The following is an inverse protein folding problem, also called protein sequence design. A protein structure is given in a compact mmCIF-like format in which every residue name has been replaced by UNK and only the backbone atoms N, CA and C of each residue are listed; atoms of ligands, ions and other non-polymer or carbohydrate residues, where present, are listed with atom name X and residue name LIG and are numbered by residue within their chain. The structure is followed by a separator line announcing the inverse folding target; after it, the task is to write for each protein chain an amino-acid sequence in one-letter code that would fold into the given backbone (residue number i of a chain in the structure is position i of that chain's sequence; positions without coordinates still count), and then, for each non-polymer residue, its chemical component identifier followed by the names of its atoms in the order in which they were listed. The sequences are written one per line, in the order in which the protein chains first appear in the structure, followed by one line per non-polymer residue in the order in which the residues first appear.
data_IF_987015619529
#
_entry.id   IF_987015619529
#
_cell.length_a   1.000
_cell.length_b   1.000
_cell.length_c   1.000
_cell.angle_alpha   90.00
_cell.angle_beta   90.00
_cell.angle_gamma   90.00
#
_symmetry.space_group_name_H-M   'P 1'
#
loop_
_entity.id
_entity.type
_entity.pdbx_description
1 polymer ?
#
# COMPACT_ATOMS: atom_id res chain seq x y z
N UNK A 1 -2.84 2.86 77.39
CA UNK A 1 -1.96 3.30 75.66
C UNK A 1 -1.13 3.77 75.32
N UNK A 2 0.09 3.42 74.51
CA UNK A 2 1.17 4.70 74.84
C UNK A 2 0.43 5.37 73.93
N UNK A 3 0.83 6.63 74.64
CA UNK A 3 0.74 8.09 73.89
C UNK A 3 1.60 8.35 72.96
N UNK A 4 1.60 7.89 71.42
CA UNK A 4 2.35 8.05 70.18
C UNK A 4 1.46 9.48 70.20
N UNK A 5 2.77 10.34 70.14
CA UNK A 5 2.58 11.44 69.53
C UNK A 5 2.11 11.93 67.83
N UNK A 6 1.84 12.80 67.80
CA UNK A 6 1.11 13.22 66.71
C UNK A 6 2.03 13.25 65.39
N UNK A 7 3.28 13.71 65.55
CA UNK A 7 4.20 13.62 64.68
C UNK A 7 5.03 12.38 64.36
N UNK A 8 4.76 11.46 65.27
CA UNK A 8 5.04 9.81 65.29
C UNK A 8 3.97 9.39 64.55
N UNK A 9 2.91 9.70 64.84
CA UNK A 9 1.50 9.02 63.60
C UNK A 9 1.89 9.78 62.33
N UNK A 10 2.08 11.11 61.92
CA UNK A 10 2.15 11.44 60.42
C UNK A 10 3.70 10.61 60.02
N UNK A 11 4.63 10.08 60.41
CA UNK A 11 5.26 9.22 59.64
C UNK A 11 5.51 7.84 59.14
N UNK A 12 4.62 7.32 59.99
CA UNK A 12 3.67 5.91 59.61
C UNK A 12 2.26 6.18 58.48
N UNK A 13 2.01 7.19 58.44
CA UNK A 13 1.26 7.25 57.82
C UNK A 13 1.11 7.32 55.76
N UNK A 14 0.72 6.34 55.49
CA UNK A 14 0.90 6.15 54.03
C UNK A 14 0.06 6.99 53.43
N UNK A 15 0.74 8.20 52.93
CA UNK A 15 0.21 9.26 51.89
C UNK A 15 -0.46 9.01 50.40
N UNK A 16 -0.41 7.35 50.12
CA UNK A 16 -1.56 6.85 49.23
C UNK A 16 -3.00 6.31 50.24
N UNK A 17 -3.07 6.12 51.43
CA UNK A 17 -3.82 5.87 52.49
C UNK A 17 -5.18 6.70 52.32
N UNK A 18 -6.88 6.19 52.20
CA UNK A 18 -7.95 7.24 52.38
C UNK A 18 -8.00 7.66 53.63
N UNK A 19 -7.20 7.75 54.26
CA UNK A 19 -7.18 8.12 55.82
C UNK A 19 -6.31 9.48 56.11
N UNK A 20 -5.07 9.06 54.77
CA UNK A 20 -4.11 10.51 55.23
C UNK A 20 -5.30 11.92 54.50
N UNK A 21 -4.81 13.08 55.02
CA UNK A 21 -4.66 14.40 54.90
C UNK A 21 -3.71 15.21 54.27
N UNK A 22 -3.47 15.24 53.36
CA UNK A 22 -2.46 16.22 52.72
C UNK A 22 -2.74 17.53 53.45
N UNK A 23 -1.05 17.84 53.69
CA UNK A 23 -0.95 19.51 53.98
C UNK A 23 -1.34 20.53 52.73
N UNK A 24 -1.50 21.79 53.01
CA UNK A 24 -1.33 22.54 51.98
C UNK A 24 -0.32 23.37 51.15
N UNK A 25 0.68 23.26 51.34
CA UNK A 25 1.84 22.77 50.53
C UNK A 25 1.96 21.52 49.86
N UNK A 26 1.56 20.49 49.98
CA UNK A 26 1.63 19.54 49.58
C UNK A 26 0.45 19.25 48.43
N UNK A 27 -0.72 19.88 48.89
CA UNK A 27 -2.10 20.52 48.02
C UNK A 27 -1.09 21.17 46.56
N UNK A 28 -0.53 22.32 46.92
CA UNK A 28 0.26 23.31 46.16
C UNK A 28 1.62 22.63 45.37
N UNK A 29 2.01 21.87 45.86
CA UNK A 29 3.10 21.16 45.14
C UNK A 29 2.42 20.16 44.09
N UNK A 30 1.32 19.08 44.53
CA UNK A 30 1.09 18.58 43.32
C UNK A 30 -0.26 19.55 42.32
N UNK A 31 -0.52 20.43 42.56
CA UNK A 31 -0.75 21.31 41.48
C UNK A 31 -0.01 21.81 40.83
N UNK A 32 1.31 22.78 41.17
CA UNK A 32 2.29 22.36 40.30
C UNK A 32 2.92 21.33 39.06
N UNK A 33 3.08 20.43 39.73
CA UNK A 33 3.72 19.10 39.11
C UNK A 33 2.45 18.77 38.39
N UNK A 34 0.94 18.93 37.95
CA UNK A 34 -0.01 18.63 37.65
C UNK A 34 0.27 19.78 36.42
N UNK A 35 -0.32 20.40 36.94
CA UNK A 35 0.59 21.81 35.71
C UNK A 35 1.93 21.55 34.92
N UNK A 36 3.04 21.26 35.71
CA UNK A 36 4.46 21.01 34.49
C UNK A 36 4.18 19.97 33.72
N UNK A 37 3.39 18.94 34.28
CA UNK A 37 3.12 17.67 33.26
C UNK A 37 2.02 18.50 32.19
N UNK A 38 1.03 19.34 32.41
CA UNK A 38 0.38 19.71 31.76
C UNK A 38 0.45 20.07 30.27
N UNK A 39 1.96 21.36 30.79
CA UNK A 39 2.72 21.79 29.68
C UNK A 39 3.61 21.67 29.11
N UNK A 40 4.27 20.09 29.84
CA UNK A 40 5.14 19.41 29.02
C UNK A 40 4.53 18.74 27.63
N UNK A 41 3.19 18.01 28.00
CA UNK A 41 2.71 17.03 27.45
C UNK A 41 2.20 17.97 25.61
N UNK A 42 1.79 19.42 26.71
CA UNK A 42 1.45 20.33 25.67
C UNK A 42 2.25 20.69 24.40
N UNK A 43 3.25 21.13 25.02
CA UNK A 43 4.39 21.12 24.22
C UNK A 43 4.91 20.06 23.42
N UNK A 44 4.68 18.85 23.55
CA UNK A 44 4.90 17.40 22.60
C UNK A 44 3.74 17.53 21.78
N UNK A 45 2.66 17.72 22.30
CA UNK A 45 1.82 17.93 21.00
C UNK A 45 1.58 18.83 20.35
N UNK A 46 2.13 19.97 20.95
CA UNK A 46 2.69 21.22 19.64
C UNK A 46 3.30 20.85 18.50
N UNK A 47 4.57 19.66 18.91
CA UNK A 47 5.39 19.78 18.37
C UNK A 47 5.01 18.47 16.97
N UNK A 48 4.42 17.83 17.80
CA UNK A 48 3.66 16.49 17.24
C UNK A 48 2.40 17.13 15.84
N UNK A 49 2.25 18.48 15.84
CA UNK A 49 1.49 18.57 15.19
C UNK A 49 1.87 20.05 14.24
N UNK A 50 2.69 20.46 14.22
CA UNK A 50 3.63 21.38 13.46
C UNK A 50 4.74 20.54 12.99
N UNK A 51 4.78 19.79 12.24
CA UNK A 51 6.03 19.73 11.69
C UNK A 51 7.02 20.92 11.18
N UNK A 52 8.63 21.00 11.62
CA UNK A 52 9.13 21.73 11.03
C UNK A 52 10.23 21.01 10.08
N UNK A 53 10.97 21.94 8.68
CA UNK A 53 11.56 21.36 8.22
C UNK A 53 12.42 20.20 7.69
N UNK A 54 12.45 19.31 7.22
CA UNK A 54 13.10 18.20 6.99
C UNK A 54 14.87 18.39 6.78
N UNK A 55 15.17 18.60 7.55
CA UNK A 55 17.24 18.96 7.51
C UNK A 55 17.69 17.85 6.03
N UNK A 56 17.28 16.83 5.32
CA UNK A 56 17.75 16.21 4.00
C UNK A 56 16.80 16.50 2.85
N UNK A 57 15.73 17.41 3.28
CA UNK A 57 14.94 17.94 1.85
C UNK A 57 14.13 18.90 2.02
N UNK A 58 13.66 19.09 0.64
CA UNK A 58 12.47 20.44 0.55
C UNK A 58 11.11 20.04 1.04
N UNK A 59 10.90 18.61 0.72
CA UNK A 59 9.30 18.62 1.06
C UNK A 59 8.96 18.35 2.62
N UNK A 60 8.23 18.85 3.11
CA UNK A 60 7.20 19.31 4.51
C UNK A 60 7.16 18.08 4.89
N UNK A 61 7.94 16.97 5.40
CA UNK A 61 7.63 16.32 6.23
C UNK A 61 6.57 16.18 6.96
N UNK A 62 5.60 15.33 7.29
CA UNK A 62 4.89 15.69 8.20
C UNK A 62 5.35 14.95 9.85
N UNK A 63 6.34 15.25 9.70
CA UNK A 63 7.14 14.67 11.50
C UNK A 63 8.29 15.68 11.71
N UNK A 64 7.90 16.33 13.24
CA UNK A 64 9.31 16.96 13.10
C UNK A 64 9.53 16.51 14.92
N UNK A 65 10.15 15.70 14.54
CA UNK A 65 11.06 14.49 16.17
C UNK A 65 12.22 14.87 14.92
N UNK A 66 13.28 15.65 15.66
CA UNK A 66 14.65 15.92 15.76
C UNK A 66 15.28 14.59 15.51
N UNK A 67 14.43 14.16 16.67
CA UNK A 67 14.87 12.54 17.21
C UNK A 67 13.75 12.29 17.78
N UNK A 68 13.40 11.18 17.57
CA UNK A 68 11.83 10.26 17.80
C UNK A 68 12.33 10.10 19.40
N UNK A 69 13.41 9.09 19.92
CA UNK A 69 13.79 9.48 21.04
C UNK A 69 13.42 10.50 22.25
N UNK A 70 14.09 11.76 21.68
CA UNK A 70 14.05 13.07 22.34
C UNK A 70 12.13 12.66 23.07
N UNK A 71 11.31 12.57 22.01
CA UNK A 71 9.80 12.36 22.61
C UNK A 71 9.80 11.15 23.71
N UNK A 72 9.97 9.92 23.28
CA UNK A 72 10.13 8.94 24.39
C UNK A 72 10.98 9.16 25.78
N UNK A 73 11.99 9.63 25.80
CA UNK A 73 12.39 10.19 26.83
C UNK A 73 11.71 10.75 27.73
N UNK A 74 11.37 11.93 26.92
CA UNK A 74 10.60 12.84 27.39
C UNK A 74 9.01 11.98 28.08
N UNK A 75 8.03 11.46 27.38
CA UNK A 75 7.56 10.34 27.73
C UNK A 75 7.33 9.75 28.91
N UNK A 76 8.78 9.02 28.76
CA UNK A 76 9.46 7.67 30.24
C UNK A 76 9.41 8.70 31.23
N UNK A 77 10.09 10.06 31.31
CA UNK A 77 10.33 10.76 32.51
C UNK A 77 9.08 11.40 32.92
N UNK A 78 8.16 11.88 32.03
CA UNK A 78 6.69 12.26 33.13
C UNK A 78 5.95 10.94 33.09
N UNK A 79 6.10 9.47 32.91
CA UNK A 79 5.35 8.52 33.09
C UNK A 79 6.11 8.10 34.81
N UNK A 80 6.88 8.06 34.57
CA UNK A 80 7.90 7.22 35.51
C UNK A 80 8.37 8.47 37.35
N UNK A 81 8.35 9.49 36.36
CA UNK A 81 8.90 10.39 37.46
C UNK A 81 8.46 11.49 38.24
N UNK A 82 7.42 11.99 37.18
CA UNK A 82 6.03 13.05 37.30
C UNK A 82 4.81 12.46 37.53
N UNK A 83 4.84 11.65 37.10
CA UNK A 83 3.11 11.08 37.38
C UNK A 83 2.62 9.83 38.33
N UNK A 84 3.78 9.51 38.92
CA UNK A 84 3.66 9.13 40.42
C UNK A 84 3.54 10.47 41.51
N UNK A 85 3.90 11.52 41.20
CA UNK A 85 4.11 12.62 42.21
C UNK A 85 2.46 12.92 42.41
N UNK A 86 1.60 12.20 41.60
CA UNK A 86 -0.20 12.72 41.78
C UNK A 86 -0.55 12.24 42.38
N UNK A 87 -1.56 12.25 43.45
CA UNK A 87 -2.29 11.14 44.26
C UNK A 87 -3.68 11.27 43.81
N UNK A 88 -4.25 12.55 42.92
CA UNK A 88 -5.61 12.27 43.03
C UNK A 88 -5.85 11.19 41.62
N UNK A 89 -6.28 10.52 42.10
CA UNK A 89 -6.82 9.50 41.05
C UNK A 89 -7.54 9.55 39.67
N UNK A 90 -8.48 10.36 39.82
CA UNK A 90 -9.02 10.62 38.34
C UNK A 90 -8.11 11.74 37.48
N UNK A 91 -7.57 12.76 38.34
CA UNK A 91 -6.58 13.40 37.44
C UNK A 91 -5.19 12.98 37.23
N UNK A 92 -4.96 11.41 37.51
CA UNK A 92 -4.18 10.65 37.45
C UNK A 92 -4.47 9.65 35.94
N UNK A 93 -5.61 9.42 35.88
CA UNK A 93 -6.82 8.45 34.46
C UNK A 93 -6.60 9.77 33.85
N UNK A 94 -6.90 10.99 34.17
CA UNK A 94 -6.82 11.71 33.07
C UNK A 94 -5.71 12.08 32.33
N UNK A 95 -4.66 11.89 32.99
CA UNK A 95 -3.17 12.04 32.18
C UNK A 95 -2.49 11.18 31.46
N UNK A 96 -2.54 9.62 32.21
CA UNK A 96 -2.63 8.57 31.64
C UNK A 96 -3.54 8.51 30.16
N UNK A 97 -4.58 8.46 30.01
CA UNK A 97 -5.30 8.87 28.94
C UNK A 97 -5.03 9.56 27.69
N UNK A 98 -3.85 10.93 28.45
CA UNK A 98 -3.85 11.92 27.04
C UNK A 98 -2.28 11.23 26.69
N UNK A 99 -1.28 10.79 27.52
CA UNK A 99 -0.26 10.05 27.62
C UNK A 99 -0.58 9.26 26.62
N UNK A 100 -1.14 8.10 26.52
CA UNK A 100 -1.55 7.08 25.55
C UNK A 100 -1.98 7.43 24.40
N UNK A 101 -3.11 9.18 24.26
CA UNK A 101 -3.04 9.47 22.80
C UNK A 101 -1.94 9.92 22.13
N UNK A 102 -1.10 10.30 23.17
CA UNK A 102 0.59 10.94 22.17
C UNK A 102 1.24 10.15 22.03
N UNK A 103 1.05 8.80 22.76
CA UNK A 103 1.64 7.57 22.45
C UNK A 103 1.69 7.39 21.10
N UNK A 104 -0.03 7.14 20.61
CA UNK A 104 -0.70 6.75 19.90
C UNK A 104 -0.30 7.44 18.22
N UNK A 105 -0.07 8.91 18.21
CA UNK A 105 0.04 9.73 17.66
C UNK A 105 1.62 9.90 17.24
N UNK A 106 2.59 9.27 18.41
CA UNK A 106 4.00 9.46 18.20
C UNK A 106 4.21 7.98 17.51
N UNK A 107 3.28 6.92 17.51
CA UNK A 107 3.43 5.83 17.07
C UNK A 107 3.19 5.64 14.99
N UNK A 108 1.95 6.67 15.00
CA UNK A 108 1.32 6.83 13.84
C UNK A 108 2.17 7.59 12.88
N UNK A 109 2.79 8.21 13.29
CA UNK A 109 4.21 9.14 12.56
C UNK A 109 5.28 8.51 12.43
N UNK A 110 5.83 7.54 13.20
CA UNK A 110 7.15 7.12 13.67
C UNK A 110 7.56 6.13 11.94
N UNK A 111 6.50 5.88 11.43
CA UNK A 111 6.50 4.82 10.32
C UNK A 111 6.80 5.17 8.95
N UNK A 112 5.88 6.68 8.89
CA UNK A 112 6.12 7.42 7.96
C UNK A 112 7.48 8.47 7.69
N UNK A 113 8.16 8.30 9.04
CA UNK A 113 9.59 9.11 8.91
C UNK A 113 10.69 8.14 8.75
N UNK A 114 10.31 6.96 9.16
CA UNK A 114 12.08 5.69 8.87
C UNK A 114 11.36 5.75 7.46
N UNK A 115 10.74 5.57 7.08
CA UNK A 115 9.73 5.28 5.48
C UNK A 115 10.84 6.44 4.69
N UNK A 116 10.60 7.64 4.95
CA UNK A 116 11.08 8.83 4.26
C UNK A 116 12.75 8.82 3.87
N UNK A 117 13.01 8.69 5.27
CA UNK A 117 14.68 8.26 5.75
C UNK A 117 15.29 7.40 4.89
N UNK A 118 14.73 6.25 4.41
CA UNK A 118 14.57 5.13 3.33
C UNK A 118 14.69 5.49 2.31
N UNK A 119 13.63 6.49 1.71
CA UNK A 119 13.58 6.86 0.39
C UNK A 119 14.72 8.10 0.21
N UNK A 120 14.82 9.10 1.17
CA UNK A 120 16.27 9.89 0.80
C UNK A 120 17.46 9.22 0.50
N UNK A 121 17.45 8.20 1.52
CA UNK A 121 18.76 7.09 1.08
C UNK A 121 18.63 6.48 -0.11
N UNK A 122 17.87 6.03 -0.43
CA UNK A 122 17.77 5.57 -1.94
C UNK A 122 17.97 6.71 -3.22
N UNK A 123 17.18 7.94 -3.21
CA UNK A 123 17.63 8.62 -3.97
C UNK A 123 18.94 9.49 -3.78
N UNK A 124 20.06 9.58 -2.72
CA UNK A 124 20.80 9.98 -2.60
C UNK A 124 21.97 8.83 -3.30
N UNK A 125 21.75 7.75 -3.23
CA UNK A 125 22.53 6.66 -3.32
C UNK A 125 21.97 6.31 -4.83
N UNK A 126 21.04 6.95 -5.92
CA UNK A 126 20.65 6.72 -6.97
C UNK A 126 21.91 7.17 -8.03
N UNK A 127 21.97 5.99 -8.78
CA UNK A 127 22.98 6.77 -9.99
C UNK A 127 22.24 7.64 -11.36
N UNK A 128 21.40 7.30 -11.04
CA UNK A 128 20.08 8.14 -12.49
C UNK A 128 20.26 9.92 -11.93
N UNK A 129 19.63 9.51 -10.82
CA UNK A 129 19.15 11.22 -10.26
C UNK A 129 20.19 11.39 -9.13
N UNK A 130 20.25 12.83 -9.66
CA UNK A 130 21.35 13.71 -8.50
C UNK A 130 20.65 14.45 -7.63
N UNK A 131 20.43 13.62 -6.91
CA UNK A 131 20.02 14.16 -5.39
C UNK A 131 21.06 14.79 -4.57
N UNK A 132 21.86 15.56 -4.32
CA UNK A 132 22.54 15.84 -3.20
C UNK A 132 22.07 16.67 -1.75
N UNK A 133 21.63 15.68 -0.84
CA UNK A 133 21.14 16.92 0.04
C UNK A 133 21.95 17.63 0.68
N UNK A 134 21.76 18.62 1.53
CA UNK A 134 22.45 19.34 2.55
C UNK A 134 23.61 18.59 3.59
N UNK A 135 22.66 17.78 4.36
CA UNK A 135 23.48 16.66 4.74
C UNK A 135 23.84 15.43 4.01
N UNK A 136 24.57 14.15 4.45
CA UNK A 136 24.60 13.00 3.63
C UNK A 136 23.89 12.31 4.50
N UNK A 137 22.84 11.24 4.73
CA UNK A 137 22.24 10.38 5.56
C UNK A 137 23.10 9.58 5.33
N UNK A 138 23.31 8.91 6.15
CA UNK A 138 24.21 7.60 6.18
C UNK A 138 23.86 6.15 6.76
N UNK A 139 23.98 5.09 6.74
CA UNK A 139 23.55 4.18 6.48
C UNK A 139 22.93 3.62 8.34
N UNK A 140 24.21 3.89 9.15
CA UNK A 140 24.25 3.40 10.66
C UNK A 140 22.90 4.59 10.88
N UNK A 141 22.72 5.24 10.33
CA UNK A 141 21.72 6.64 11.55
C UNK A 141 19.98 5.92 10.87
N UNK A 142 19.91 5.43 9.66
CA UNK A 142 18.43 4.72 9.33
C UNK A 142 18.46 3.38 10.14
N UNK A 143 19.64 2.84 10.36
CA UNK A 143 19.57 1.40 11.13
C UNK A 143 19.40 1.52 12.51
N UNK A 144 20.20 2.88 12.99
CA UNK A 144 19.82 3.14 14.12
C UNK A 144 18.26 4.00 14.65
N UNK A 145 17.39 4.50 13.76
CA UNK A 145 16.25 4.27 13.58
C UNK A 145 15.24 3.05 13.24
N UNK A 146 15.84 2.56 12.95
CA UNK A 146 15.22 0.98 13.00
C UNK A 146 15.05 0.31 14.65
N UNK A 147 16.31 0.25 14.48
CA UNK A 147 16.37 -0.47 15.93
C UNK A 147 16.11 0.64 17.27
N UNK A 148 15.79 1.74 17.09
CA UNK A 148 14.74 2.20 18.01
C UNK A 148 13.43 2.43 18.17
N UNK A 149 13.16 2.15 16.85
CA UNK A 149 11.51 1.57 16.31
C UNK A 149 11.40 0.18 17.16
N UNK A 150 11.75 -0.98 17.18
CA UNK A 150 11.77 -1.83 17.96
C UNK A 150 11.92 -1.74 19.34
N UNK A 151 13.03 -1.20 19.91
CA UNK A 151 13.15 -0.85 21.43
C UNK A 151 11.78 0.22 21.58
N UNK A 152 11.54 0.70 21.20
CA UNK A 152 10.30 2.03 21.61
C UNK A 152 8.44 1.18 21.60
N UNK A 153 8.57 -0.37 20.86
CA UNK A 153 7.51 -1.32 21.13
C UNK A 153 7.53 -1.79 22.75
N UNK A 154 8.68 -1.65 23.56
CA UNK A 154 8.48 -2.16 25.03
C UNK A 154 8.01 -1.18 25.31
N UNK A 155 7.85 0.20 25.39
CA UNK A 155 7.48 1.35 26.30
C UNK A 155 5.77 1.56 25.68
N UNK A 156 5.53 0.78 25.13
CA UNK A 156 3.45 1.18 24.88
C UNK A 156 2.93 -0.11 25.76
N UNK A 157 2.46 0.34 26.91
CA UNK A 157 1.59 -0.03 27.83
C UNK A 157 0.45 -0.74 27.56
N UNK A 158 -0.21 0.15 26.47
CA UNK A 158 -1.85 0.04 25.79
C UNK A 158 -1.99 -0.11 24.20
N UNK A 159 -1.05 -0.51 23.59
CA UNK A 159 -1.26 -0.93 22.21
C UNK A 159 -1.46 -2.48 22.24
N UNK A 160 -2.77 -2.82 21.28
CA UNK A 160 -3.10 -4.20 21.10
C UNK A 160 -2.12 -5.30 20.65
N UNK A 161 -1.93 -6.05 20.81
CA UNK A 161 -1.35 -7.26 20.68
C UNK A 161 -1.00 -7.19 18.75
N UNK A 162 -2.31 -6.79 17.81
CA UNK A 162 -2.61 -7.09 17.29
C UNK A 162 -1.70 -5.82 16.28
N UNK A 163 -2.15 -4.63 16.76
CA UNK A 163 -1.07 -2.98 16.50
C UNK A 163 0.12 -3.61 16.74
N UNK A 164 0.48 -4.01 17.77
CA UNK A 164 2.34 -4.32 18.00
C UNK A 164 2.61 -4.95 16.89
N UNK A 165 1.83 -6.27 16.47
CA UNK A 165 2.49 -7.05 15.09
C UNK A 165 2.59 -6.06 13.83
N UNK A 166 1.27 -5.89 13.81
CA UNK A 166 1.24 -4.88 12.74
C UNK A 166 2.62 -3.92 12.18
N UNK A 167 2.78 -2.99 13.43
CA UNK A 167 3.89 -2.35 13.77
C UNK A 167 5.28 -3.15 12.97
N UNK A 168 5.77 -3.96 13.90
CA UNK A 168 6.96 -4.69 13.52
C UNK A 168 6.95 -4.95 12.25
N UNK A 169 5.91 -5.73 11.52
CA UNK A 169 5.88 -5.93 10.22
C UNK A 169 6.15 -4.55 9.12
N UNK A 170 5.70 -3.57 9.71
CA UNK A 170 6.00 -2.60 8.56
C UNK A 170 7.44 -2.15 8.88
N UNK A 171 7.92 -2.07 10.50
CA UNK A 171 9.24 -2.20 10.78
C UNK A 171 10.60 -2.83 9.91
N UNK A 172 9.97 -4.27 9.58
CA UNK A 172 10.80 -5.21 8.85
C UNK A 172 11.04 -5.31 7.90
N UNK A 173 9.67 -4.76 7.06
CA UNK A 173 9.78 -4.57 5.90
C UNK A 173 10.24 -3.12 5.24
N UNK A 174 10.54 -1.94 6.09
CA UNK A 174 11.26 -0.64 5.45
C UNK A 174 12.84 -1.55 5.90
N UNK A 175 12.89 -2.38 6.86
CA UNK A 175 14.64 -2.87 6.81
C UNK A 175 14.98 -3.77 5.33
N UNK A 176 14.30 -4.40 5.04
CA UNK A 176 13.96 -5.12 3.94
C UNK A 176 14.37 -3.97 2.59
N UNK A 177 13.32 -2.58 2.48
CA UNK A 177 13.65 -2.17 2.12
C UNK A 177 14.62 -1.27 1.60
N UNK A 178 15.52 -1.13 2.71
CA UNK A 178 16.67 -0.28 2.54
C UNK A 178 17.44 -1.31 2.04
N UNK A 179 17.81 -2.66 2.51
CA UNK A 179 18.76 -3.75 2.29
C UNK A 179 18.62 -3.70 1.33
N UNK A 180 17.30 -4.12 0.19
CA UNK A 180 17.45 -3.90 -1.00
C UNK A 180 17.91 -2.79 -1.55
N UNK A 181 17.94 -1.06 -1.09
CA UNK A 181 18.44 -0.45 -1.85
C UNK A 181 19.89 -0.14 -1.57
N UNK A 182 20.52 -0.58 -0.83
CA UNK A 182 22.01 -1.06 -0.14
C UNK A 182 22.50 -1.51 -1.25
N UNK A 183 22.11 -3.05 -1.99
CA UNK A 183 22.27 -4.31 -2.42
C UNK A 183 22.17 -3.77 -3.85
N UNK A 184 21.07 -3.20 -4.66
CA UNK A 184 20.40 -2.25 -5.69
C UNK A 184 20.46 -0.89 -5.66
N UNK A 185 21.42 -0.33 -5.89
CA UNK A 185 20.98 1.51 -5.54
C UNK A 185 19.92 1.68 -6.68
N UNK A 186 20.45 1.69 -8.21
CA UNK A 186 19.16 1.87 -9.02
C UNK A 186 17.79 1.18 -9.05
N UNK A 187 17.46 0.76 -7.76
CA UNK A 187 16.25 -0.14 -7.51
C UNK A 187 15.47 0.92 -7.21
N UNK A 188 15.95 2.06 -6.47
CA UNK A 188 15.09 2.99 -5.85
C UNK A 188 14.61 3.67 -7.50
N UNK A 189 15.46 4.13 -8.36
CA UNK A 189 14.97 5.17 -9.56
C UNK A 189 14.17 4.02 -10.39
N UNK A 190 14.56 3.07 -10.05
CA UNK A 190 13.38 2.39 -11.03
C UNK A 190 11.75 2.00 -10.59
N UNK A 191 11.62 2.36 -9.49
CA UNK A 191 10.17 1.82 -8.48
C UNK A 191 9.91 3.26 -8.75
N UNK A 192 9.99 4.56 -8.38
CA UNK A 192 9.76 6.05 -8.32
C UNK A 192 9.53 6.13 -10.17
N UNK A 193 10.16 5.84 -11.19
CA UNK A 193 9.96 5.90 -12.48
C UNK A 193 8.41 5.01 -12.82
N UNK A 194 8.49 3.90 -12.20
CA UNK A 194 7.18 2.54 -12.34
C UNK A 194 6.15 3.14 -11.58
N UNK A 195 5.95 3.61 -10.50
CA UNK A 195 5.29 4.62 -10.02
C UNK A 195 4.50 5.70 -10.57
N UNK A 196 5.51 6.30 -11.03
CA UNK A 196 4.84 7.29 -12.20
C UNK A 196 4.24 6.95 -13.56
N UNK A 197 4.83 5.93 -14.12
CA UNK A 197 4.70 5.20 -14.80
C UNK A 197 2.64 4.63 -14.44
N UNK A 198 2.88 4.14 -13.75
CA UNK A 198 1.20 3.46 -13.64
C UNK A 198 0.72 4.57 -13.19
N UNK A 199 0.73 5.74 -12.49
CA UNK A 199 0.14 6.67 -12.64
C UNK A 199 -0.39 7.79 -13.83
N UNK A 200 0.75 7.99 -14.35
CA UNK A 200 0.32 8.78 -16.16
C UNK A 200 -0.64 7.51 -16.67
N UNK A 201 -0.68 6.09 -16.59
CA UNK A 201 -1.50 4.86 -17.48
C UNK A 201 -2.70 5.28 -16.75
N UNK A 202 -2.71 4.78 -14.97
CA UNK A 202 -4.25 5.39 -14.83
C UNK A 202 -5.17 6.70 -14.85
N UNK A 203 -4.22 7.88 -14.97
CA UNK A 203 -5.10 9.39 -15.19
C UNK A 203 -5.00 9.09 -16.59
N UNK A 204 -5.05 8.58 -17.74
CA UNK A 204 -5.14 8.62 -19.18
C UNK A 204 -6.49 7.28 -19.28
N UNK A 205 -6.78 6.28 -18.16
CA UNK A 205 -7.69 5.54 -18.15
C UNK A 205 -9.12 5.97 -17.91
N UNK A 206 -8.51 6.93 -16.80
CA UNK A 206 -9.30 7.60 -15.87
C UNK A 206 -10.17 9.00 -17.31
N UNK A 207 -9.17 9.86 -17.96
CA UNK A 207 -9.52 10.27 -18.98
C UNK A 207 -10.41 10.07 -19.89
N UNK A 208 -10.19 8.65 -20.38
CA UNK A 208 -10.54 8.23 -22.06
C UNK A 208 -11.36 7.15 -21.72
N UNK A 209 -11.61 6.64 -20.36
CA UNK A 209 -12.18 5.21 -20.21
C UNK A 209 -12.70 5.46 -19.09
N UNK A 210 -12.97 6.42 -18.14
CA UNK A 210 -14.35 6.99 -16.89
C UNK A 210 -14.90 7.22 -17.79
N UNK A 211 -16.23 5.91 -17.84
CA UNK A 211 -17.64 6.35 -19.05
C UNK A 211 -18.16 4.92 -19.11
N UNK A 212 -17.92 4.15 -18.83
CA UNK A 212 -19.14 3.30 -19.03
C UNK A 212 -20.32 3.11 -18.72
N UNK A 213 -21.26 4.16 -19.87
CA UNK A 213 -22.43 3.85 -20.42
C UNK A 213 -23.19 4.91 -21.47
N UNK A 214 -22.49 6.49 -21.08
CA UNK A 214 -23.16 7.26 -22.61
C UNK A 214 -21.84 8.02 -22.84
N UNK A 215 -21.92 8.11 -24.62
CA UNK A 215 -21.08 8.40 -25.08
C UNK A 215 -19.91 7.48 -26.19
N UNK A 216 -19.43 6.51 -25.54
CA UNK A 216 -19.04 5.77 -26.76
C UNK A 216 -19.19 5.53 -27.91
N UNK A 217 -20.13 6.47 -28.62
CA UNK A 217 -20.72 6.67 -29.84
C UNK A 217 -20.89 8.26 -30.13
N UNK A 218 -19.91 9.12 -29.36
CA UNK A 218 -20.25 10.70 -29.63
C UNK A 218 -18.48 11.40 -29.74
N UNK A 219 -17.73 10.74 -29.11
CA UNK A 219 -16.28 11.10 -28.93
C UNK A 219 -15.37 10.23 -29.96
N UNK A 220 -15.73 10.02 -31.11
CA UNK A 220 -15.11 9.14 -32.18
C UNK A 220 -14.61 10.28 -33.41
N UNK A 221 -15.28 10.96 -32.84
CA UNK A 221 -15.41 12.20 -34.30
C UNK A 221 -14.16 13.38 -34.44
N UNK A 222 -13.37 13.35 -33.21
CA UNK A 222 -12.32 14.32 -33.41
C UNK A 222 -10.74 13.20 -33.62
N UNK A 223 -10.75 13.43 -35.29
CA UNK A 223 -9.09 12.89 -35.42
C UNK A 223 -7.87 13.88 -34.51
N UNK A 224 -8.21 14.71 -34.22
CA UNK A 224 -7.00 15.55 -33.24
C UNK A 224 -6.91 14.64 -31.99
N UNK A 225 -7.99 14.05 -30.96
CA UNK A 225 -8.14 13.64 -29.94
C UNK A 225 -7.30 12.11 -29.99
N UNK A 226 -7.66 11.51 -31.02
CA UNK A 226 -6.54 10.14 -31.71
C UNK A 226 -5.77 10.40 -32.23
N UNK A 227 -4.97 11.35 -32.27
CA UNK A 227 -3.27 11.63 -32.55
C UNK A 227 -2.91 12.19 -31.36
N UNK A 228 -3.81 13.18 -30.78
CA UNK A 228 -2.90 13.21 -29.04
C UNK A 228 -3.13 11.81 -28.28
N UNK A 229 -4.10 11.19 -28.30
CA UNK A 229 -3.87 9.40 -27.45
C UNK A 229 -2.61 9.21 -27.79
N UNK A 230 -2.24 8.62 -29.73
CA UNK A 230 -1.01 8.06 -29.74
C UNK A 230 0.13 8.73 -29.64
N UNK A 231 -0.16 9.92 -29.25
CA UNK A 231 1.69 10.50 -28.78
C UNK A 231 1.41 10.53 -27.13
N UNK A 232 0.26 10.07 -26.63
CA UNK A 232 0.78 10.11 -25.54
C UNK A 232 0.99 8.27 -24.95
N UNK A 233 0.00 7.67 -26.29
CA UNK A 233 0.83 6.15 -25.57
C UNK A 233 2.28 5.98 -25.95
N UNK A 234 2.27 6.63 -27.20
CA UNK A 234 3.79 6.34 -27.86
C UNK A 234 5.15 6.49 -26.65
N UNK A 235 4.96 7.67 -25.72
CA UNK A 235 5.37 8.10 -24.48
C UNK A 235 5.50 7.34 -23.48
N UNK A 236 4.20 6.93 -23.22
CA UNK A 236 3.77 5.67 -22.11
C UNK A 236 4.77 4.24 -22.44
N UNK A 237 4.96 3.86 -23.68
CA UNK A 237 5.71 2.47 -23.99
C UNK A 237 7.23 3.26 -24.19
N UNK A 238 7.56 4.20 -24.43
CA UNK A 238 9.17 4.94 -24.00
C UNK A 238 9.55 4.74 -22.61
N UNK A 239 8.71 5.08 -21.95
CA UNK A 239 9.30 4.99 -20.12
C UNK A 239 9.07 3.88 -20.09
N UNK A 240 8.07 2.94 -19.92
CA UNK A 240 8.21 1.63 -20.17
C UNK A 240 9.57 0.72 -20.20
N UNK A 241 10.16 1.16 -22.00
CA UNK A 241 11.38 0.86 -22.51
C UNK A 241 12.60 0.96 -21.57
N UNK A 242 12.32 2.40 -20.79
CA UNK A 242 13.53 2.93 -20.31
C UNK A 242 13.30 2.11 -19.09
N UNK A 243 12.18 1.90 -18.68
CA UNK A 243 12.11 1.19 -17.15
C UNK A 243 13.04 -0.52 -17.06
N UNK A 244 12.71 -0.76 -18.93
CA UNK A 244 13.44 -2.40 -19.11
C UNK A 244 15.31 -2.32 -19.35
N UNK A 245 15.16 -0.70 -19.84
CA UNK A 245 16.70 -0.92 -20.11
C UNK A 245 17.34 -0.51 -18.35
N UNK A 246 17.13 0.35 -17.54
CA UNK A 246 17.42 0.31 -16.24
C UNK A 246 17.32 -0.92 -15.37
N UNK A 247 16.36 -1.58 -15.31
CA UNK A 247 16.25 -2.78 -14.80
C UNK A 247 17.37 -3.89 -15.65
N UNK A 248 18.18 -3.94 -17.37
CA UNK A 248 19.28 -4.47 -17.52
C UNK A 248 20.46 -4.19 -17.06
N UNK A 249 20.57 -2.72 -16.79
CA UNK A 249 22.05 -2.38 -15.79
C UNK A 249 21.98 -2.67 -14.37
N UNK A 250 21.27 -3.45 -13.77
CA UNK A 250 21.08 -3.95 -12.30
C UNK A 250 21.87 -4.84 -12.22
N UNK A 251 22.46 -5.46 -10.89
CA UNK A 251 23.77 -6.15 -10.65
C UNK A 251 23.02 -7.01 -9.58
N UNK A 252 22.23 -7.20 -9.32
CA UNK A 252 21.63 -8.45 -8.22
C UNK A 252 20.40 -8.89 -9.39
N UNK A 253 21.41 -10.21 -9.58
CA UNK A 253 20.18 -10.87 -10.36
C UNK A 253 18.62 -11.32 -10.15
N UNK A 254 18.30 -11.53 -8.61
CA UNK A 254 17.27 -12.28 -8.51
C UNK A 254 16.20 -10.50 -8.63
N UNK A 255 16.64 -9.59 -8.17
CA UNK A 255 16.17 -7.92 -8.20
C UNK A 255 15.98 -7.66 -9.49
N UNK A 256 17.05 -7.73 -10.70
CA UNK A 256 16.84 -7.53 -12.23
C UNK A 256 15.94 -8.28 -12.76
N UNK A 257 15.80 -9.96 -12.70
CA UNK A 257 14.72 -10.47 -13.41
C UNK A 257 13.23 -9.92 -12.65
N UNK A 258 12.76 -9.34 -11.75
CA UNK A 258 11.48 -9.01 -11.09
C UNK A 258 11.53 -7.65 -11.72
N UNK A 259 12.55 -6.95 -11.74
CA UNK A 259 12.28 -5.88 -12.65
C UNK A 259 11.96 -5.90 -13.58
N UNK A 260 12.59 -6.11 -14.34
CA UNK A 260 12.44 -6.75 -15.89
C UNK A 260 11.29 -7.53 -16.42
N UNK A 261 10.59 -8.22 -15.58
CA UNK A 261 9.19 -8.69 -15.61
C UNK A 261 8.37 -7.86 -15.48
N UNK A 262 8.27 -6.67 -14.49
CA UNK A 262 7.17 -5.68 -14.03
C UNK A 262 7.41 -4.42 -14.78
N UNK A 263 8.68 -4.09 -15.67
CA UNK A 263 8.61 -3.37 -16.90
C UNK A 263 7.83 -3.86 -18.22
N UNK A 264 8.55 -4.90 -18.40
CA UNK A 264 7.38 -6.06 -19.57
C UNK A 264 6.15 -5.92 -19.37
N UNK A 265 5.46 -6.15 -18.07
CA UNK A 265 4.08 -6.10 -17.57
C UNK A 265 3.45 -4.84 -18.22
N UNK A 266 4.33 -3.88 -17.84
CA UNK A 266 3.43 -2.20 -17.78
C UNK A 266 3.90 -1.82 -19.59
N UNK A 267 4.94 -2.73 -20.44
CA UNK A 267 4.94 -2.34 -21.73
C UNK A 267 3.91 -2.95 -22.74
N UNK A 268 3.63 -4.40 -21.89
CA UNK A 268 2.31 -5.14 -22.61
C UNK A 268 0.99 -4.26 -22.41
N UNK A 269 1.04 -3.63 -21.10
CA UNK A 269 -0.10 -3.07 -20.57
C UNK A 269 -0.51 -1.96 -21.66
N UNK A 270 0.69 -0.67 -21.48
CA UNK A 270 0.00 0.04 -22.35
C UNK A 270 0.63 -0.07 -24.30
N UNK A 271 0.94 -1.34 -24.68
CA UNK A 271 0.55 -1.98 -26.14
C UNK A 271 -0.91 -2.27 -26.14
N UNK A 272 -1.43 -2.92 -25.56
CA UNK A 272 -2.86 -3.53 -25.40
C UNK A 272 -3.57 -2.00 -25.33
N UNK A 273 -3.36 -1.27 -24.32
CA UNK A 273 -4.44 -0.09 -24.60
C UNK A 273 -4.16 0.88 -25.70
N UNK A 274 -3.11 0.89 -26.67
CA UNK A 274 -2.26 1.52 -27.45
C UNK A 274 -3.63 0.41 -29.00
N UNK A 275 -3.51 -0.32 -28.66
CA UNK A 275 -4.28 -1.23 -29.96
C UNK A 275 -5.66 -1.27 -29.96
N UNK A 276 -6.31 -1.15 -28.29
CA UNK A 276 -8.10 -0.88 -28.50
C UNK A 276 -7.97 0.68 -28.50
N UNK A 277 -7.19 1.38 -28.35
CA UNK A 277 -7.43 2.89 -29.09
C UNK A 277 -7.34 3.01 -30.59
N UNK A 278 -6.05 2.09 -30.98
CA UNK A 278 -6.57 2.00 -32.78
C UNK A 278 -7.08 0.90 -33.54
N UNK A 279 -7.80 0.00 -32.70
CA UNK A 279 -8.75 -1.27 -33.34
C UNK A 279 -9.82 -0.57 -33.76
N UNK A 280 -9.91 -0.94 -35.07
CA UNK A 280 -11.06 -1.02 -36.14
C UNK A 280 -12.49 -1.17 -35.22
N UNK A 281 -13.48 0.03 -35.41
CA UNK A 281 -15.06 -0.26 -35.11
C UNK A 281 -15.57 -1.06 -34.57
N UNK A 282 -15.48 -2.04 -35.40
CA UNK A 282 -15.77 -3.00 -35.90
C UNK A 282 -15.53 -4.09 -34.90
N UNK A 283 -14.61 -4.02 -34.30
CA UNK A 283 -14.03 -4.82 -33.06
C UNK A 283 -13.67 -3.94 -32.00
N UNK A 284 -13.99 -2.92 -31.42
CA UNK A 284 -14.58 -2.47 -30.67
C UNK A 284 -16.13 -2.59 -29.71
N UNK A 285 -17.08 -3.16 -31.27
CA UNK A 285 -18.49 -2.78 -31.18
C UNK A 285 -18.37 -4.21 -30.70
N UNK A 286 -17.56 -4.90 -31.31
CA UNK A 286 -17.85 -7.03 -30.96
C UNK A 286 -17.24 -7.23 -29.23
N UNK A 287 -16.17 -6.12 -28.49
CA UNK A 287 -15.72 -6.41 -27.28
C UNK A 287 -16.64 -6.15 -26.57
N UNK A 288 -17.40 -4.45 -26.82
CA UNK A 288 -18.69 -4.46 -26.05
C UNK A 288 -19.88 -5.24 -25.86
N UNK A 289 -20.16 -6.23 -26.95
CA UNK A 289 -20.90 -6.89 -27.11
C UNK A 289 -21.11 -8.22 -26.54
N UNK A 290 -19.61 -9.00 -26.75
CA UNK A 290 -19.57 -9.75 -25.85
C UNK A 290 -19.17 -9.76 -24.27
N UNK A 291 -18.63 -8.02 -23.63
CA UNK A 291 -18.19 -8.23 -22.33
C UNK A 291 -19.74 -8.29 -21.49
N UNK A 292 -20.81 -7.30 -22.51
CA UNK A 292 -22.30 -7.00 -22.13
C UNK A 292 -23.11 -8.42 -22.13
N UNK A 293 -22.78 -9.60 -22.73
CA UNK A 293 -23.11 -11.07 -22.90
C UNK A 293 -22.35 -11.94 -21.16
N UNK A 294 -21.57 -11.48 -21.48
CA UNK A 294 -20.25 -11.93 -19.63
C UNK A 294 -21.17 -11.60 -18.61
N UNK A 295 -21.46 -9.88 -18.68
CA UNK A 295 -22.41 -9.30 -17.52
C UNK A 295 -23.35 -9.61 -17.51
N UNK A 296 -24.17 -9.90 -18.36
CA UNK A 296 -25.87 -10.85 -18.38
C UNK A 296 -25.36 -12.19 -17.80
N UNK A 297 -24.73 -13.02 -18.09
CA UNK A 297 -24.32 -14.27 -17.68
C UNK A 297 -24.08 -14.33 -16.00
N UNK A 298 -23.06 -13.28 -15.57
CA UNK A 298 -23.15 -13.20 -14.12
C UNK A 298 -23.96 -13.20 -12.97
N UNK A 299 -25.45 -12.44 -13.75
CA UNK A 299 -26.31 -12.57 -12.89
C UNK A 299 -27.31 -13.26 -13.38
N UNK A 300 -26.17 -14.86 -13.95
CA UNK A 300 -27.59 -15.88 -14.53
C UNK A 300 -28.71 -15.48 -15.05
N UNK A 301 -28.74 -14.82 -16.39
CA UNK A 301 -29.91 -14.19 -17.22
C UNK A 301 -29.43 -15.47 -18.13
N UNK A 302 -30.35 -16.21 -18.52
CA UNK A 302 -30.34 -16.72 -19.79
C UNK A 302 -30.16 -16.49 -21.05
N UNK A 303 -28.99 -16.83 -21.95
CA UNK A 303 -28.55 -15.83 -23.12
C UNK A 303 -29.46 -17.11 -24.24
N UNK A 304 -29.61 -16.30 -25.17
CA UNK A 304 -30.46 -16.88 -26.36
C UNK A 304 -29.25 -17.47 -27.33
N UNK A 305 -29.23 -18.48 -27.53
CA UNK A 305 -27.90 -19.90 -28.29
C UNK A 305 -28.15 -19.07 -29.58
N UNK A 306 -28.68 -19.05 -30.28
CA UNK A 306 -28.93 -18.23 -31.48
C UNK A 306 -27.97 -16.83 -31.50
N UNK A 307 -28.40 -16.07 -30.79
CA UNK A 307 -27.26 -14.45 -30.43
C UNK A 307 -25.57 -15.14 -30.49
N UNK A 308 -25.55 -16.36 -29.73
CA UNK A 308 -23.90 -17.31 -29.32
C UNK A 308 -23.11 -17.17 -30.48
N UNK A 309 -24.32 -18.29 -31.68
CA UNK A 309 -23.65 -18.72 -32.93
C UNK A 309 -23.67 -17.50 -34.10
N UNK A 310 -24.66 -16.63 -34.03
CA UNK A 310 -24.23 -15.07 -34.90
C UNK A 310 -23.00 -14.90 -34.20
N UNK A 311 -22.54 -14.68 -33.01
CA UNK A 311 -21.29 -13.63 -32.78
C UNK A 311 -20.03 -14.78 -32.97
N UNK A 312 -20.03 -16.03 -33.21
CA UNK A 312 -19.27 -16.80 -33.12
C UNK A 312 -19.17 -16.97 -34.76
N UNK A 313 -19.70 -17.08 -35.46
CA UNK A 313 -19.59 -16.13 -37.12
C UNK A 313 -18.80 -14.88 -37.32
N UNK A 314 -19.83 -14.34 -36.73
CA UNK A 314 -18.98 -12.81 -37.54
C UNK A 314 -17.64 -12.77 -36.87
N UNK A 315 -17.20 -13.23 -35.71
CA UNK A 315 -16.11 -13.10 -35.32
C UNK A 315 -15.01 -14.12 -35.96
N UNK A 316 -15.24 -15.29 -36.40
CA UNK A 316 -14.76 -16.00 -37.52
C UNK A 316 -14.59 -15.49 -38.93
N UNK A 317 -15.55 -14.77 -39.24
CA UNK A 317 -15.46 -13.75 -40.76
C UNK A 317 -14.46 -12.61 -40.47
N UNK A 318 -14.24 -12.20 -39.28
CA UNK A 318 -13.10 -10.72 -38.99
C UNK A 318 -12.36 -11.55 -39.31
N UNK A 319 -11.58 -12.48 -38.96
CA UNK A 319 -10.25 -13.21 -38.52
C UNK A 319 -10.04 -13.77 -40.11
N UNK A 320 -11.10 -14.07 -40.76
CA UNK A 320 -10.27 -15.02 -42.08
C UNK A 320 -10.10 -13.05 -43.47
N UNK A 321 -10.90 -12.15 -42.97
CA UNK A 321 -10.22 -11.05 -43.70
C UNK A 321 -9.19 -10.82 -43.08
N UNK A 322 -7.98 -11.33 -42.45
CA UNK A 322 -6.90 -10.74 -42.07
C UNK A 322 -6.93 -8.89 -41.76
N UNK A 323 -7.13 -8.34 -40.63
CA UNK A 323 -7.86 -6.92 -40.60
C UNK A 323 -5.91 -6.41 -40.40
N UNK A 324 -5.40 -7.16 -40.84
CA UNK A 324 -3.80 -7.09 -40.30
C UNK A 324 -3.24 -7.10 -39.61
N UNK A 325 -1.87 -7.71 -39.13
CA UNK A 325 -1.18 -8.20 -38.10
C UNK A 325 -1.43 -7.13 -36.84
N UNK A 326 -1.27 -6.58 -37.10
CA UNK A 326 -1.66 -4.97 -35.95
C UNK A 326 -2.87 -5.60 -35.24
N UNK A 327 -4.27 -5.87 -35.68
CA UNK A 327 -5.03 -6.25 -35.14
C UNK A 327 -5.63 -7.61 -34.64
N UNK A 328 -4.30 -8.60 -34.90
CA UNK A 328 -4.81 -9.89 -34.45
C UNK A 328 -4.57 -10.11 -32.62
N UNK A 329 -3.42 -9.14 -31.93
CA UNK A 329 -4.05 -9.54 -30.88
C UNK A 329 -5.26 -9.23 -29.87
N UNK A 330 -6.41 -8.15 -30.25
CA UNK A 330 -7.52 -8.13 -30.23
C UNK A 330 -8.02 -9.37 -31.17
N UNK A 331 -8.42 -9.70 -31.79
CA UNK A 331 -8.96 -10.67 -32.34
C UNK A 331 -8.59 -12.12 -31.35
N UNK A 332 -7.40 -12.44 -30.58
CA UNK A 332 -7.44 -12.88 -30.01
C UNK A 332 -8.18 -13.26 -28.33
N UNK A 333 -8.23 -11.91 -28.19
CA UNK A 333 -8.77 -11.21 -26.93
C UNK A 333 -9.97 -11.50 -27.22
N UNK A 334 -10.75 -11.05 -28.01
CA UNK A 334 -12.23 -11.30 -28.47
C UNK A 334 -12.58 -13.06 -28.30
N UNK A 335 -11.63 -13.87 -29.01
CA UNK A 335 -12.03 -15.60 -29.04
C UNK A 335 -11.77 -15.77 -28.07
N UNK A 336 -10.90 -14.97 -26.61
CA UNK A 336 -10.72 -16.17 -25.42
C UNK A 336 -11.73 -15.82 -24.70
N UNK A 337 -12.36 -14.52 -25.42
CA UNK A 337 -13.88 -13.48 -24.28
C UNK A 337 -15.19 -14.55 -24.28
N UNK A 338 -15.10 -14.97 -25.97
CA UNK A 338 -16.51 -15.47 -26.65
C UNK A 338 -15.95 -16.91 -26.26
N UNK A 339 -14.89 -18.05 -26.10
CA UNK A 339 -14.94 -19.03 -25.45
C UNK A 339 -15.42 -19.29 -24.18
N UNK A 340 -15.18 -18.55 -23.26
CA UNK A 340 -15.88 -18.30 -22.00
C UNK A 340 -16.88 -18.21 -21.85
N UNK A 341 -17.41 -17.02 -22.61
CA UNK A 341 -19.30 -17.43 -22.81
C UNK A 341 -19.73 -18.51 -23.20
N UNK A 342 -19.01 -18.99 -24.31
CA UNK A 342 -19.12 -20.17 -24.72
C UNK A 342 -19.48 -21.21 -23.34
N UNK A 343 -18.63 -21.16 -22.54
CA UNK A 343 -18.18 -22.28 -21.89
C UNK A 343 -19.85 -21.95 -20.42
N UNK A 344 -19.65 -21.01 -20.11
CA UNK A 344 -20.98 -20.38 -19.21
C UNK A 344 -22.32 -20.90 -19.66
N UNK A 345 -22.42 -20.60 -21.07
CA UNK A 345 -23.88 -20.89 -21.61
C UNK A 345 -24.04 -22.35 -21.55
N UNK A 346 -23.37 -23.04 -22.00
CA UNK A 346 -23.14 -24.86 -21.69
C UNK A 346 -23.91 -25.25 -20.67
N UNK A 347 -23.56 -24.41 -19.26
CA UNK A 347 -23.97 -24.81 -18.37
C UNK A 347 -22.59 -25.36 -16.81
N UNK A 348 -21.12 -24.98 -17.91
CA UNK A 348 -20.07 -25.41 -17.41
C UNK A 348 -20.02 -24.20 -16.57
N UNK A 349 -19.96 -24.37 -15.02
CA UNK A 349 -18.79 -23.57 -13.97
C UNK A 349 -17.70 -22.85 -14.94
N UNK A 350 -17.67 -21.25 -14.78
CA UNK A 350 -16.52 -20.91 -14.99
C UNK A 350 -15.76 -20.49 -13.49
N UNK A 351 -15.54 -21.43 -12.82
CA UNK A 351 -14.32 -21.19 -12.04
C UNK A 351 -13.92 -19.80 -12.03
N UNK A 352 -14.49 -18.45 -11.44
CA UNK A 352 -13.89 -17.38 -11.54
C UNK A 352 -12.50 -17.08 -11.18
N UNK A 353 -11.95 -18.03 -10.35
CA UNK A 353 -10.65 -18.19 -9.85
C UNK A 353 -9.84 -18.59 -11.43
N UNK A 354 -10.24 -19.59 -11.47
CA UNK A 354 -9.63 -19.91 -12.90
C UNK A 354 -9.30 -19.42 -13.81
N UNK A 355 -10.23 -18.29 -14.73
CA UNK A 355 -9.99 -17.56 -15.24
C UNK A 355 -9.35 -16.37 -14.67
N UNK A 356 -9.29 -16.17 -13.50
CA UNK A 356 -8.43 -14.68 -12.50
C UNK A 356 -7.11 -15.25 -12.89
N UNK A 357 -6.33 -16.79 -12.72
CA UNK A 357 -5.35 -17.54 -13.05
C UNK A 357 -5.04 -17.72 -14.20
N UNK A 358 -5.42 -17.37 -15.27
CA UNK A 358 -5.15 -17.79 -16.83
C UNK A 358 -5.69 -16.01 -17.53
N UNK A 359 -6.19 -15.66 -17.05
CA UNK A 359 -6.39 -14.09 -17.53
C UNK A 359 -4.94 -13.38 -17.04
N UNK A 360 -3.62 -13.25 -18.35
CA UNK A 360 -2.50 -11.80 -17.87
C UNK A 360 -3.39 -10.99 -17.82
N UNK A 361 -3.45 -10.11 -16.39
CA UNK A 361 -3.47 -9.17 -16.04
C UNK A 361 -2.40 -8.51 -16.26
N UNK A 362 -1.96 -7.23 -17.26
CA UNK A 362 -1.03 -7.18 -17.26
C UNK A 362 -0.56 -6.07 -16.21
N UNK A 363 0.71 -5.93 -15.73
CA UNK A 363 1.45 -4.49 -14.62
C UNK A 363 0.99 -4.85 -13.41
N UNK A 364 0.48 -3.89 -12.23
CA UNK A 364 0.69 -3.84 -10.56
C UNK A 364 -1.13 -4.26 -10.57
N UNK A 365 -1.72 -4.26 -11.25
CA UNK A 365 -2.91 -5.08 -11.09
C UNK A 365 -3.22 -6.54 -11.20
N UNK A 366 -2.16 -7.33 -11.93
CA UNK A 366 -2.57 -8.30 -12.01
C UNK A 366 -2.37 -9.35 -10.45
N UNK A 367 -2.18 -8.28 -9.56
CA UNK A 367 -2.16 -9.10 -7.94
C UNK A 367 -3.24 -8.58 -7.21
N UNK A 368 -3.67 -7.40 -7.45
CA UNK A 368 -4.96 -7.09 -6.94
C UNK A 368 -6.31 -7.82 -7.73
N UNK A 369 -6.12 -7.93 -8.84
CA UNK A 369 -7.19 -8.87 -9.92
C UNK A 369 -7.28 -10.17 -9.85
N UNK A 370 -5.45 -10.95 -9.14
CA UNK A 370 -5.79 -11.83 -8.54
C UNK A 370 -6.65 -12.47 -7.28
N UNK A 371 -6.10 -11.40 -6.77
CA UNK A 371 -6.75 -11.76 -4.78
C UNK A 371 -8.20 -11.39 -5.08
N UNK A 372 -8.41 -10.67 -6.63
CA UNK A 372 -10.24 -9.96 -6.50
C UNK A 372 -10.35 -9.04 -5.99
N UNK A 373 -9.71 -8.23 -5.59
CA UNK A 373 -9.56 -6.80 -4.30
C UNK A 373 -9.16 -5.69 -5.49
N UNK A 374 -10.32 -4.41 -5.15
CA UNK A 374 -9.76 -3.14 -5.89
C UNK A 374 -8.74 -2.88 -5.21
N UNK A 375 -7.59 -1.53 -6.01
CA UNK A 375 -6.76 -0.81 -5.34
C UNK A 375 -7.30 0.63 -4.01
N UNK A 376 -6.38 -0.08 -3.13
CA UNK A 376 -6.36 0.83 -2.18
C UNK A 376 -7.26 -0.03 -0.90
N UNK A 377 -7.49 -0.69 -1.09
CA UNK A 377 -8.29 -1.54 -0.05
C UNK A 377 -7.68 -2.01 0.98
N UNK A 378 -8.37 -2.07 2.40
CA UNK A 378 -7.37 -1.86 3.96
C UNK A 378 -6.68 -3.20 3.62
N UNK A 379 -5.82 -3.57 4.51
CA UNK A 379 -5.00 -4.69 4.94
C UNK A 379 -5.85 -5.96 5.05
N UNK A 380 -6.66 -5.96 5.89
CA UNK A 380 -7.77 -6.41 6.57
C UNK A 380 -8.42 -7.72 5.57
N UNK A 381 -8.88 -6.55 4.27
CA UNK A 381 -9.69 -7.05 3.21
C UNK A 381 -8.96 -7.65 2.09
N UNK A 382 -8.04 -7.52 2.16
CA UNK A 382 -6.89 -8.46 1.44
C UNK A 382 -6.18 -9.72 2.10
N UNK A 383 -6.20 -9.49 3.12
CA UNK A 383 -5.97 -10.89 4.13
C UNK A 383 -6.68 -11.72 3.97
N UNK A 384 -8.47 -11.32 4.45
CA UNK A 384 -9.63 -11.95 4.01
C UNK A 384 -9.78 -12.59 2.75
N UNK A 385 -9.51 -11.88 1.67
CA UNK A 385 -9.38 -12.67 0.03
C UNK A 385 -8.43 -13.70 -0.14
N UNK A 386 -7.20 -13.41 0.44
CA UNK A 386 -6.05 -14.24 0.36
C UNK A 386 -6.50 -15.77 1.10
N UNK A 387 -6.82 -15.42 2.46
CA UNK A 387 -7.36 -16.62 2.91
C UNK A 387 -8.38 -17.09 2.83
N UNK A 388 -9.43 -16.60 1.87
CA UNK A 388 -10.42 -16.87 1.28
C UNK A 388 -10.34 -18.39 0.14
N UNK A 389 -8.72 -17.75 -0.61
CA UNK A 389 -8.42 -18.37 -1.86
C UNK A 389 -7.38 -19.72 -1.34
N UNK A 390 -6.64 -19.31 -0.49
CA UNK A 390 -5.45 -20.03 0.12
C UNK A 390 -6.29 -21.23 0.99
N UNK A 391 -7.18 -21.08 1.46
CA UNK A 391 -8.06 -22.75 1.91
C UNK A 391 -9.12 -22.99 0.92
N UNK A 392 -9.17 -22.33 -0.35
CA UNK A 392 -10.15 -22.82 -1.96
C UNK A 392 -8.86 -24.09 -2.31
N UNK A 393 -7.15 -23.44 -2.12
CA UNK A 393 -6.43 -24.30 -2.85
C UNK A 393 -5.08 -24.64 -2.30
N UNK A 394 -5.72 -24.79 -1.20
CA UNK A 394 -4.32 -25.49 -0.28
C UNK A 394 -3.96 -27.16 -1.28
N UNK A 395 -2.90 -27.30 -0.58
CA UNK A 395 -2.20 -28.47 -1.62
C UNK A 395 -3.11 -29.80 -0.56
N UNK A 396 -2.92 -29.95 0.41
CA UNK A 396 -2.96 -30.63 1.59
C UNK A 396 -4.98 -31.44 1.53
N UNK A 397 -5.54 -30.25 1.00
CA UNK A 397 -7.15 -30.12 1.18
C UNK A 397 -7.44 -30.44 -0.56
N UNK A 398 -6.65 -30.06 -1.12
CA UNK A 398 -7.03 -30.23 -2.83
C UNK A 398 -6.28 -30.67 -3.67
N UNK A 399 -6.52 -32.33 -3.74
CA UNK A 399 -5.71 -33.39 -4.55
C UNK A 399 -5.09 -32.78 -6.14
N UNK A 400 -6.04 -31.56 -6.33
CA UNK A 400 -5.68 -31.32 -7.72
C UNK A 400 -4.12 -30.76 -8.30
N UNK A 401 -3.71 -31.30 -9.66
CA UNK A 401 -1.98 -31.06 -10.35
C UNK A 401 -1.76 -29.68 -10.35
N UNK A 402 -3.14 -28.47 -10.23
CA UNK A 402 -3.09 -27.64 -10.31
C UNK A 402 -2.92 -26.41 -8.99
N UNK A 403 -3.68 -27.57 -8.26
CA UNK A 403 -3.73 -26.57 -7.09
C UNK A 403 -2.47 -25.61 -6.49
N UNK A 404 -1.07 -26.75 -6.74
CA UNK A 404 0.29 -25.97 -5.76
C UNK A 404 0.54 -24.96 -6.71
N UNK A 405 0.27 -25.12 -8.15
CA UNK A 405 0.40 -23.68 -8.67
C UNK A 405 -0.53 -22.49 -8.80
N UNK A 406 -1.35 -22.79 -8.43
CA UNK A 406 -2.47 -22.06 -8.31
C UNK A 406 -2.12 -21.40 -6.60
N UNK A 407 -1.42 -22.26 -5.92
CA UNK A 407 -1.24 -21.26 -4.58
C UNK A 407 0.01 -20.65 -4.51
N UNK A 408 0.87 -20.98 -5.13
CA UNK A 408 2.25 -20.28 -5.31
C UNK A 408 1.53 -18.70 -6.03
N UNK A 409 0.81 -18.96 -6.80
CA UNK A 409 0.37 -17.57 -7.89
C UNK A 409 -0.45 -16.54 -6.80
N UNK A 410 -1.50 -17.35 -5.89
CA UNK A 410 -1.80 -16.46 -4.82
C UNK A 410 -1.11 -15.50 -3.75
N UNK A 411 0.41 -16.99 -3.18
CA UNK A 411 0.86 -16.30 -2.30
C UNK A 411 1.90 -15.27 -3.14
N UNK A 412 2.22 -15.10 -4.17
CA UNK A 412 3.11 -14.11 -5.19
C UNK A 412 1.93 -12.81 -5.06
N UNK A 413 0.79 -13.07 -5.02
CA UNK A 413 -0.08 -11.88 -5.35
C UNK A 413 -0.36 -10.90 -4.12
N UNK A 414 -0.20 -12.04 -3.42
CA UNK A 414 -0.38 -11.24 -1.68
C UNK A 414 0.69 -10.70 -1.14
N UNK A 415 2.10 -12.01 -1.68
CA UNK A 415 3.13 -10.58 -1.21
C UNK A 415 3.69 -9.82 -2.07
N UNK A 416 3.25 -9.82 -2.92
CA UNK A 416 3.04 -8.32 -4.16
C UNK A 416 2.39 -7.20 -4.00
N UNK A 417 1.20 -7.53 -3.40
CA UNK A 417 0.18 -6.56 -2.76
C UNK A 417 0.75 -5.75 -1.70
N UNK A 418 1.55 -6.72 -0.63
CA UNK A 418 1.41 -6.26 0.81
C UNK A 418 2.89 -5.85 -0.05
N UNK A 419 3.58 -5.47 -0.42
CA UNK A 419 4.99 -5.12 -0.99
C UNK A 419 4.61 -3.54 -1.58
N UNK A 420 3.39 -3.17 -2.29
CA UNK A 420 2.96 -2.40 -2.95
C UNK A 420 1.99 -1.07 -2.42
N UNK A 421 1.44 -1.76 -1.67
CA UNK A 421 0.98 -1.21 -0.42
C UNK A 421 1.45 -0.08 0.51
#
# INVERSE_FOLDING_TARGET
MPNISRREWENYSDPRSEEYSPTSSEIDNERQAQESIANELSDIEFELNNPTKNPYGEERNKFSAASPESFWNHLTYIQTDCLDKVRDPEMQKKLEKRISRIEQKVYKQFIPFIESMVNIFGLQNSPIEKYSPPHKLREEEIESYIEQARLVLHHFKNLSEDEQVDFLSEIDRLQEKLDRYKNEPTLFTFEEIEKKLQKDISRFILKNYSGHQREALKTLDNEETHKENILEFDLLLKKARDLEEIAGRMINESIKTNCEARARALFKYAEYLKTENEAPRELLAMKAELEGLLQRLQIKEQLDKAKIEQIGHRLSEMEERKLGDENREMINILKNLFEKIQKISSGGTVDEDEDRFRTQVAGVDWAWSLLGVERGVPHEAIKKAYLKLALKYHPDKNVNKNSSEKMKKINKAFEFIKNAT
#
